data_IF_686914070930
#
_entry.id   IF_686914070930
#
_cell.length_a   1.000
_cell.length_b   1.000
_cell.length_c   1.000
_cell.angle_alpha   90.00
_cell.angle_beta   90.00
_cell.angle_gamma   90.00
#
_symmetry.space_group_name_H-M   'P 1'
#
loop_
_entity.id
_entity.type
_entity.pdbx_description
1 polymer ?
#
# COMPACT_ATOMS: atom_id res chain seq x y z
N UNK A 1 13.09 23.16 38.18
CA UNK A 1 11.92 24.46 38.14
C UNK A 1 12.09 23.70 36.62
N UNK A 2 11.12 22.78 36.44
CA UNK A 2 10.92 22.32 34.74
C UNK A 2 9.07 21.91 34.51
N UNK A 3 8.34 22.81 35.39
CA UNK A 3 6.74 22.40 35.98
C UNK A 3 5.93 23.19 34.95
N UNK A 4 6.00 23.63 33.80
CA UNK A 4 5.00 24.01 32.79
C UNK A 4 4.95 23.61 31.07
N UNK A 5 6.10 23.97 30.81
CA UNK A 5 6.71 23.53 29.24
C UNK A 5 6.82 22.04 29.23
N UNK A 6 7.00 21.04 30.71
CA UNK A 6 7.33 19.57 30.48
C UNK A 6 6.19 19.13 29.97
N UNK A 7 5.02 19.28 30.86
CA UNK A 7 3.34 18.71 30.13
C UNK A 7 3.09 19.19 29.14
N UNK A 8 3.31 20.25 28.58
CA UNK A 8 2.89 20.34 27.12
C UNK A 8 3.64 19.99 26.21
N UNK A 9 4.53 19.40 26.29
CA UNK A 9 5.29 19.05 25.75
C UNK A 9 4.43 17.32 25.53
N UNK A 10 4.06 16.79 26.27
CA UNK A 10 3.45 15.36 26.76
C UNK A 10 2.21 15.22 25.86
N UNK A 11 1.15 16.72 25.87
CA UNK A 11 -0.01 16.64 25.35
C UNK A 11 0.53 16.80 23.86
N UNK A 12 1.14 17.63 23.67
CA UNK A 12 1.59 18.01 21.76
C UNK A 12 1.87 16.60 21.30
N UNK A 13 3.04 15.68 21.71
CA UNK A 13 3.19 14.44 21.16
C UNK A 13 2.25 13.16 21.15
N UNK A 14 0.91 13.43 22.33
CA UNK A 14 0.36 12.76 22.30
C UNK A 14 -0.69 12.70 21.14
N UNK A 15 -0.80 14.32 21.25
CA UNK A 15 -2.13 14.85 19.89
C UNK A 15 -1.26 14.72 18.41
N UNK A 16 0.09 14.60 18.53
CA UNK A 16 0.89 14.29 17.17
C UNK A 16 0.57 12.82 16.67
N UNK A 17 0.74 11.96 17.57
CA UNK A 17 0.59 10.87 17.67
C UNK A 17 -0.91 10.38 17.26
N UNK A 18 -1.59 10.64 17.96
CA UNK A 18 -2.90 10.39 17.71
C UNK A 18 -3.84 10.66 16.36
N UNK A 19 -3.05 11.91 15.67
CA UNK A 19 -3.55 12.34 14.69
C UNK A 19 -2.69 11.81 13.68
N UNK A 20 -1.77 11.17 13.42
CA UNK A 20 -1.08 10.51 12.81
C UNK A 20 -1.70 9.12 12.75
N UNK A 21 -1.97 8.39 13.88
CA UNK A 21 -2.30 6.82 14.00
C UNK A 21 -3.68 7.06 12.97
N UNK A 22 -4.58 8.00 13.86
CA UNK A 22 -6.00 8.30 13.11
C UNK A 22 -5.86 8.47 11.14
N UNK A 23 -5.52 9.43 11.03
CA UNK A 23 -4.89 9.52 9.63
C UNK A 23 -4.55 8.24 9.14
N UNK A 24 -3.32 7.08 9.38
CA UNK A 24 -2.98 6.03 9.14
C UNK A 24 -4.24 5.19 9.00
N UNK A 25 -5.08 5.42 9.87
CA UNK A 25 -6.26 4.31 10.14
C UNK A 25 -7.65 4.52 8.56
N UNK A 26 -7.91 5.86 8.71
CA UNK A 26 -8.73 6.35 7.82
C UNK A 26 -8.22 5.97 6.81
N UNK A 27 -7.06 6.17 5.81
CA UNK A 27 -6.69 5.92 5.00
C UNK A 27 -6.32 4.46 4.92
N UNK A 28 -5.90 3.63 5.87
CA UNK A 28 -6.24 2.14 5.47
C UNK A 28 -7.64 1.84 5.47
N UNK A 29 -8.76 2.01 6.05
CA UNK A 29 -10.25 1.64 6.27
C UNK A 29 -10.36 2.30 4.59
N UNK A 30 -10.44 2.86 4.21
CA UNK A 30 -10.76 3.05 2.68
C UNK A 30 -9.99 2.12 1.60
N UNK A 31 -8.99 1.77 2.02
CA UNK A 31 -8.09 0.78 0.98
C UNK A 31 -8.87 -0.28 1.42
N UNK A 32 -8.56 -0.79 2.49
CA UNK A 32 -9.66 -2.00 3.05
C UNK A 32 -11.01 -2.52 2.22
N UNK A 33 -11.58 -1.40 2.18
CA UNK A 33 -13.54 -1.38 2.11
C UNK A 33 -13.26 -1.20 0.44
N UNK A 34 -11.95 -1.08 0.00
CA UNK A 34 -11.94 -0.69 -2.05
C UNK A 34 -11.39 -2.05 -2.49
N UNK A 35 -10.86 -2.62 -1.51
CA UNK A 35 -10.22 -4.32 -1.79
C UNK A 35 -11.71 -5.06 -1.20
N UNK A 36 -11.90 -4.69 -0.29
CA UNK A 36 -13.24 -5.54 -0.22
C UNK A 36 -14.34 -5.68 -1.20
N UNK A 37 -14.53 -4.64 -2.16
CA UNK A 37 -16.04 -3.97 -2.72
C UNK A 37 -15.75 -4.66 -4.27
N UNK A 38 -14.64 -3.86 -4.52
CA UNK A 38 -13.76 -4.00 -5.63
C UNK A 38 -12.71 -5.09 -6.34
N UNK A 39 -11.99 -6.20 -5.33
CA UNK A 39 -11.33 -6.62 -5.72
C UNK A 39 -11.01 -7.63 -5.18
N UNK A 40 -9.92 -8.62 -4.70
CA UNK A 40 -9.59 -9.49 -3.95
C UNK A 40 -8.24 -9.04 -2.73
N UNK A 41 -8.58 -9.54 -1.88
CA UNK A 41 -7.46 -9.13 -0.65
C UNK A 41 -6.45 -9.90 -0.72
N UNK A 42 -5.09 -9.08 -0.64
CA UNK A 42 -4.27 -10.17 -1.16
C UNK A 42 -3.21 -9.84 0.36
N UNK A 43 -2.10 -11.02 0.29
CA UNK A 43 -1.10 -11.42 1.52
C UNK A 43 -0.63 -9.93 2.01
N UNK A 44 -0.54 -9.03 0.92
CA UNK A 44 0.23 -7.59 1.31
C UNK A 44 -1.10 -6.85 2.31
N UNK A 45 -2.24 -6.71 1.75
CA UNK A 45 -3.01 -5.85 2.68
C UNK A 45 -3.16 -6.29 3.89
N UNK A 46 -3.25 -7.62 4.48
CA UNK A 46 -2.93 -8.22 5.80
C UNK A 46 -1.79 -7.77 6.56
N UNK A 47 -0.25 -7.74 6.01
CA UNK A 47 1.02 -7.61 6.28
C UNK A 47 0.93 -6.19 6.83
N UNK A 48 0.00 -5.01 5.77
CA UNK A 48 -0.39 -3.81 5.88
C UNK A 48 -1.00 -3.41 7.20
N UNK A 49 -1.83 -4.48 7.16
CA UNK A 49 -2.65 -4.39 8.42
C UNK A 49 -2.24 -4.75 9.70
N UNK A 50 -1.16 -5.75 9.65
CA UNK A 50 -1.06 -5.87 10.83
C UNK A 50 0.38 -4.93 11.28
N UNK A 51 0.99 -4.23 10.28
CA UNK A 51 2.21 -2.95 11.04
C UNK A 51 0.87 -1.71 11.41
N UNK A 52 -0.43 -1.61 10.48
CA UNK A 52 -0.76 -0.75 11.38
C UNK A 52 -1.72 -1.21 12.49
N UNK A 53 -1.81 -1.97 13.15
CA UNK A 53 -2.32 -2.69 14.53
C UNK A 53 -1.00 -2.67 15.36
N UNK A 54 0.32 -2.77 14.96
CA UNK A 54 1.05 -2.90 15.42
C UNK A 54 1.90 -1.14 16.02
N UNK A 55 1.37 0.08 14.97
CA UNK A 55 1.20 1.40 15.57
C UNK A 55 0.62 1.71 16.07
N UNK A 56 -1.25 0.94 16.05
CA UNK A 56 -1.83 1.37 17.17
C UNK A 56 -1.62 1.05 18.53
N UNK A 57 -1.24 -0.06 18.82
CA UNK A 57 -0.57 -0.45 20.20
C UNK A 57 0.25 0.23 20.93
N UNK A 58 1.22 0.40 20.18
CA UNK A 58 2.38 1.35 20.33
C UNK A 58 1.64 2.72 20.63
N UNK A 59 0.35 3.71 20.03
CA UNK A 59 0.52 4.71 20.26
C UNK A 59 -0.42 4.59 21.70
N UNK A 60 -1.33 3.64 21.75
CA UNK A 60 -1.89 3.18 23.08
C UNK A 60 -0.58 3.11 24.32
N UNK A 61 0.19 2.30 24.28
CA UNK A 61 1.40 2.47 25.31
C UNK A 61 1.94 3.35 25.44
N UNK A 62 2.67 4.36 24.28
CA UNK A 62 2.99 5.76 24.73
C UNK A 62 2.22 6.70 25.44
N UNK A 63 0.58 6.78 25.61
CA UNK A 63 -0.08 7.37 25.99
C UNK A 63 -0.19 7.24 27.46
N UNK A 64 -0.38 5.86 27.63
CA UNK A 64 0.06 4.74 28.99
C UNK A 64 1.04 5.71 29.69
N UNK A 65 2.44 5.35 29.11
CA UNK A 65 3.34 5.87 29.81
C UNK A 65 3.33 7.13 30.14
N UNK A 66 2.81 8.02 29.14
CA UNK A 66 2.44 9.49 29.68
C UNK A 66 1.52 9.91 30.71
N UNK A 67 0.88 8.81 31.46
CA UNK A 67 -0.14 8.95 32.03
C UNK A 67 0.30 8.85 33.76
N UNK A 68 1.47 7.89 33.62
CA UNK A 68 1.85 7.58 34.69
C UNK A 68 2.21 8.60 35.90
N UNK A 69 2.87 9.22 34.93
CA UNK A 69 3.50 10.17 35.93
C UNK A 69 5.24 9.99 36.42
N UNK A 70 5.78 10.61 37.21
CA UNK A 70 7.49 10.19 37.26
C UNK A 70 8.07 10.96 38.67
N UNK A 71 6.79 11.39 39.62
CA UNK A 71 7.01 11.32 40.90
C UNK A 71 7.63 10.33 41.93
N UNK A 72 7.11 8.84 41.54
CA UNK A 72 7.68 8.03 42.35
C UNK A 72 8.41 7.04 41.94
N UNK A 73 9.88 6.19 42.25
CA UNK A 73 10.58 5.24 41.70
C UNK A 73 9.86 4.19 40.65
N UNK A 74 8.44 3.82 41.50
CA UNK A 74 7.72 3.18 40.79
C UNK A 74 7.52 3.23 39.47
N UNK A 75 6.91 4.59 39.42
CA UNK A 75 6.16 5.36 38.00
C UNK A 75 7.46 5.53 36.86
N UNK A 76 8.59 6.06 37.75
CA UNK A 76 9.79 5.85 36.44
C UNK A 76 9.59 4.52 35.70
N UNK A 77 9.82 3.36 36.27
CA UNK A 77 9.98 2.11 36.19
C UNK A 77 9.05 1.89 34.99
N UNK A 78 7.69 1.95 35.83
CA UNK A 78 6.85 1.80 34.60
C UNK A 78 6.44 2.32 33.37
N UNK A 79 7.09 3.68 33.47
CA UNK A 79 7.51 4.75 32.44
C UNK A 79 7.99 4.09 31.06
N UNK A 80 9.46 3.89 31.74
CA UNK A 80 10.69 3.40 30.53
C UNK A 80 9.90 2.08 29.83
N UNK A 81 9.26 0.82 30.64
CA UNK A 81 8.72 -0.07 30.63
C UNK A 81 7.61 0.20 29.03
N UNK A 82 6.65 1.16 29.65
CA UNK A 82 5.78 1.28 28.59
C UNK A 82 6.30 2.41 27.32
N UNK A 83 7.11 3.27 27.45
CA UNK A 83 7.95 4.03 26.37
C UNK A 83 8.78 2.79 25.56
N UNK A 84 9.71 1.98 26.16
CA UNK A 84 10.67 1.06 25.42
C UNK A 84 9.91 0.05 24.82
N UNK A 85 8.60 -0.46 25.45
CA UNK A 85 8.00 -1.40 24.42
C UNK A 85 7.35 -0.70 23.13
N UNK A 86 6.43 0.70 23.56
CA UNK A 86 6.15 1.23 22.55
C UNK A 86 7.13 1.61 21.65
N UNK A 87 8.39 1.89 21.47
CA UNK A 87 9.23 2.38 20.66
C UNK A 87 9.64 1.09 19.77
N UNK A 88 10.04 -0.42 20.27
CA UNK A 88 10.02 -1.82 19.92
C UNK A 88 8.73 -1.87 19.34
N UNK A 89 7.68 -1.47 19.39
CA UNK A 89 6.11 -2.22 18.37
C UNK A 89 6.37 -0.65 17.49
N UNK A 90 6.69 -0.03 17.62
CA UNK A 90 6.82 1.36 16.25
C UNK A 90 7.86 0.98 15.56
N UNK A 91 8.80 0.21 15.92
CA UNK A 91 9.76 -0.15 15.07
C UNK A 91 9.83 -1.34 14.04
N UNK A 92 9.05 -2.21 15.16
CA UNK A 92 7.95 -3.09 14.17
C UNK A 92 7.19 -3.05 13.26
N UNK A 93 6.69 -2.21 13.38
CA UNK A 93 5.51 -1.48 12.33
C UNK A 93 6.16 -1.17 10.84
N UNK A 94 7.30 -0.25 11.40
CA UNK A 94 8.17 0.21 10.47
C UNK A 94 8.96 -0.76 9.71
N UNK A 95 9.62 -1.98 10.41
CA UNK A 95 9.98 -3.04 9.28
C UNK A 95 8.38 -3.84 8.46
N UNK A 96 7.74 -3.80 9.20
CA UNK A 96 6.54 -4.58 8.48
C UNK A 96 5.36 -3.83 7.42
N UNK A 97 5.32 -2.93 7.53
CA UNK A 97 4.97 -1.57 6.48
C UNK A 97 5.97 -1.85 5.35
N UNK A 98 7.38 -1.66 5.48
CA UNK A 98 8.43 -1.16 4.15
C UNK A 98 8.45 -2.63 3.72
N UNK A 99 8.21 -4.23 4.68
CA UNK A 99 8.13 -5.43 3.91
C UNK A 99 6.83 -5.87 2.95
N UNK A 100 5.79 -4.77 3.48
CA UNK A 100 4.21 -4.67 2.57
C UNK A 100 4.61 -3.78 1.29
N UNK A 101 5.26 -2.32 1.37
CA UNK A 101 5.21 -1.99 0.21
C UNK A 101 6.59 -2.62 -0.87
N UNK A 102 7.64 -3.89 -0.70
CA UNK A 102 7.87 -4.19 -1.18
C UNK A 102 7.56 -5.80 -1.80
N UNK A 103 6.51 -6.10 -1.08
CA UNK A 103 5.77 -6.96 -1.52
C UNK A 103 4.61 -6.74 -2.65
N UNK A 104 4.20 -5.51 -2.78
CA UNK A 104 3.28 -4.67 -3.45
C UNK A 104 4.68 -4.59 -4.81
N UNK A 105 5.37 -4.13 -4.53
CA UNK A 105 6.48 -3.72 -5.93
C UNK A 105 7.26 -4.73 -6.67
N UNK A 106 6.98 -5.96 -6.02
CA UNK A 106 8.08 -7.27 -6.35
C UNK A 106 6.62 -7.64 -7.13
N UNK A 107 5.58 -7.38 -7.08
CA UNK A 107 4.50 -8.19 -7.59
C UNK A 107 4.23 -7.10 -9.23
N UNK A 108 4.73 -5.99 -9.24
CA UNK A 108 4.52 -4.48 -10.86
C UNK A 108 5.68 -5.42 -11.41
N UNK A 109 6.50 -5.42 -10.89
CA UNK A 109 7.72 -5.69 -11.30
C UNK A 109 8.08 -7.24 -11.91
N UNK A 110 8.25 -7.04 -13.60
CA UNK A 110 8.62 -8.54 -14.13
C UNK A 110 10.50 -8.90 -14.45
N UNK A 111 10.94 -7.57 -13.78
CA UNK A 111 12.24 -7.81 -13.40
C UNK A 111 12.95 -8.89 -12.38
N UNK A 112 13.79 -9.74 -12.80
CA UNK A 112 14.21 -10.66 -11.59
C UNK A 112 15.27 -9.77 -11.04
N UNK A 113 16.38 -9.13 -11.58
CA UNK A 113 17.73 -8.32 -11.13
C UNK A 113 16.64 -7.63 -9.88
N UNK A 114 16.28 -6.57 -10.17
CA UNK A 114 15.14 -5.67 -9.53
C UNK A 114 14.56 -6.37 -8.17
N UNK A 115 13.86 -7.30 -8.43
CA UNK A 115 13.16 -8.44 -7.41
C UNK A 115 14.10 -8.93 -6.38
N UNK A 116 15.32 -8.95 -6.78
CA UNK A 116 16.07 -10.01 -5.85
C UNK A 116 16.83 -8.44 -5.18
N UNK A 117 17.11 -7.56 -5.82
CA UNK A 117 17.69 -6.43 -4.99
C UNK A 117 16.89 -5.88 -4.10
N UNK A 118 15.67 -5.58 -4.15
CA UNK A 118 14.63 -5.37 -3.42
C UNK A 118 14.45 -6.32 -2.19
N UNK A 119 14.39 -7.37 -2.42
CA UNK A 119 14.77 -8.90 -0.91
C UNK A 119 15.92 -8.44 -0.23
N UNK A 120 16.40 -8.24 -0.95
CA UNK A 120 18.11 -7.89 -0.42
C UNK A 120 18.51 -6.73 0.29
N UNK A 121 18.01 -5.54 0.08
CA UNK A 121 17.36 -4.05 0.84
C UNK A 121 16.97 -4.53 1.46
N UNK A 122 15.73 -5.38 2.20
CA UNK A 122 14.26 -5.53 2.93
C UNK A 122 15.17 -6.25 3.91
N UNK A 123 15.72 -7.56 3.93
CA UNK A 123 16.58 -8.10 4.34
C UNK A 123 17.87 -7.93 5.55
N UNK A 124 18.40 -6.71 4.66
CA UNK A 124 19.58 -5.85 5.51
C UNK A 124 18.62 -4.77 6.54
N UNK A 125 17.75 -3.97 5.93
CA UNK A 125 17.02 -3.34 6.22
C UNK A 125 16.61 -3.92 8.02
N UNK A 126 16.28 -5.27 7.72
CA UNK A 126 15.52 -6.09 9.03
C UNK A 126 16.56 -6.66 9.82
N UNK A 127 17.76 -6.89 9.55
CA UNK A 127 18.60 -7.38 10.19
C UNK A 127 19.11 -5.93 10.80
N UNK A 128 19.21 -4.75 10.75
CA UNK A 128 19.62 -3.38 11.37
C UNK A 128 19.00 -3.21 12.30
N UNK A 129 17.50 -3.58 11.65
CA UNK A 129 16.60 -2.64 12.85
C UNK A 129 16.13 -3.83 13.97
N UNK A 130 16.27 -4.91 13.94
CA UNK A 130 16.58 -6.08 15.04
C UNK A 130 17.67 -5.60 15.69
N UNK A 131 18.85 -5.30 15.32
CA UNK A 131 20.46 -5.11 15.88
C UNK A 131 19.19 -3.21 17.04
N UNK A 132 18.73 -2.32 16.36
CA UNK A 132 18.23 -1.09 16.63
C UNK A 132 17.63 -1.27 18.23
N UNK A 133 16.74 -2.69 17.69
CA UNK A 133 15.88 -3.19 18.47
C UNK A 133 16.39 -3.67 20.64
N UNK A 134 17.17 -4.06 19.59
CA UNK A 134 18.24 -4.82 20.87
C UNK A 134 19.01 -3.78 21.58
N UNK A 135 19.26 -2.55 20.87
CA UNK A 135 20.34 -1.38 21.77
C UNK A 135 19.23 -0.68 22.64
N UNK A 136 17.80 -0.97 22.22
CA UNK A 136 16.61 -0.19 22.82
C UNK A 136 16.66 -0.63 24.06
N UNK A 137 16.98 -2.25 24.94
CA UNK A 137 16.37 -2.75 26.10
C UNK A 137 17.92 -2.84 26.66
N UNK A 138 19.31 -2.37 26.54
CA UNK A 138 20.19 -2.40 26.84
C UNK A 138 20.51 -1.22 27.46
N UNK A 139 21.00 -1.28 28.82
CA UNK A 139 21.62 -0.08 29.55
C UNK A 139 22.82 0.71 29.19
N UNK A 140 22.94 2.10 29.03
CA UNK A 140 24.51 2.71 29.04
C UNK A 140 24.75 2.36 30.36
N UNK A 141 25.92 2.31 30.58
CA UNK A 141 26.82 2.39 31.68
C UNK A 141 27.67 3.58 32.52
N UNK A 142 26.98 3.16 33.63
CA UNK A 142 26.66 4.78 34.47
C UNK A 142 25.65 5.97 34.61
N UNK A 143 24.24 5.30 33.67
CA UNK A 143 23.05 5.99 33.37
C UNK A 143 22.85 5.68 35.19
N UNK A 144 22.31 6.65 35.83
CA UNK A 144 21.69 6.70 36.97
C UNK A 144 20.08 6.54 36.73
N UNK A 145 19.40 6.11 35.35
CA UNK A 145 18.53 5.85 35.76
C UNK A 145 18.50 4.27 34.75
N UNK A 146 19.61 3.64 35.20
CA UNK A 146 19.90 2.26 34.37
C UNK A 146 18.40 1.31 35.23
N UNK A 147 18.53 1.91 36.80
CA UNK A 147 17.83 0.94 37.56
C UNK A 147 16.77 0.97 37.54
N UNK A 148 15.96 1.65 36.91
CA UNK A 148 14.35 1.79 36.28
C UNK A 148 14.27 0.84 35.03
N UNK A 149 15.45 0.42 34.48
CA UNK A 149 15.14 -0.47 33.23
C UNK A 149 15.34 -1.83 33.68
N UNK A 150 14.57 -2.64 32.89
CA UNK A 150 13.97 -3.81 32.96
C UNK A 150 15.47 -5.10 33.00
N UNK A 151 16.45 -4.78 32.28
CA UNK A 151 17.74 -5.38 32.02
C UNK A 151 18.94 -4.61 32.55
N UNK A 152 19.39 -5.18 33.82
CA UNK A 152 20.19 -4.06 34.73
C UNK A 152 21.42 -4.78 34.49
N UNK A 153 21.65 -6.04 34.57
CA UNK A 153 23.00 -6.77 34.43
C UNK A 153 23.70 -6.98 33.19
N UNK A 154 22.92 -5.96 32.03
CA UNK A 154 24.36 -6.02 31.21
C UNK A 154 24.36 -4.75 30.77
N UNK A 155 25.62 -4.01 30.06
CA UNK A 155 25.90 -2.93 30.48
C UNK A 155 26.79 -2.48 29.01
N UNK A 156 26.54 -1.70 28.46
CA UNK A 156 27.42 -1.29 27.27
C UNK A 156 27.81 0.60 27.33
N UNK A 157 29.00 0.52 27.05
CA UNK A 157 29.50 1.99 26.53
C UNK A 157 28.41 2.87 25.86
N UNK A 158 27.76 4.27 26.78
CA UNK A 158 26.46 4.86 26.02
C UNK A 158 27.18 5.52 24.09
N UNK A 159 28.84 5.53 24.02
CA UNK A 159 28.90 5.96 22.84
C UNK A 159 28.36 4.40 22.10
N UNK A 160 28.88 3.80 22.24
CA UNK A 160 28.60 2.40 21.11
C UNK A 160 27.27 2.37 20.90
N UNK A 161 26.16 2.29 22.18
CA UNK A 161 25.01 2.47 22.15
C UNK A 161 24.15 3.45 20.71
N UNK A 162 24.70 4.50 20.82
CA UNK A 162 24.79 5.89 20.20
C UNK A 162 25.37 5.52 18.96
N UNK A 163 26.00 4.88 18.61
CA UNK A 163 26.73 4.51 17.14
C UNK A 163 25.57 3.53 16.82
N UNK A 164 25.06 2.20 17.40
CA UNK A 164 23.99 1.59 16.78
C UNK A 164 22.90 2.10 16.72
N UNK A 165 22.33 2.88 17.56
CA UNK A 165 21.10 3.46 17.41
C UNK A 165 20.86 4.12 16.60
N UNK A 166 22.11 5.03 16.14
CA UNK A 166 22.03 6.15 15.06
C UNK A 166 22.60 5.85 13.87
N UNK A 167 23.03 5.02 13.71
CA UNK A 167 23.39 4.11 12.31
C UNK A 167 22.32 2.92 12.02
N UNK A 168 21.36 2.34 12.80
CA UNK A 168 20.06 2.31 12.31
C UNK A 168 19.00 2.80 12.44
N UNK A 169 19.01 4.12 12.83
CA UNK A 169 18.14 5.17 12.43
C UNK A 169 18.36 5.43 10.61
N UNK A 170 20.02 6.49 10.76
CA UNK A 170 20.20 6.97 9.08
C UNK A 170 19.94 5.60 8.35
N UNK A 171 20.16 4.49 8.39
CA UNK A 171 20.55 3.49 7.53
C UNK A 171 18.96 3.41 7.40
N UNK A 172 17.98 2.68 7.83
CA UNK A 172 16.56 3.14 7.84
C UNK A 172 15.69 3.90 6.97
N UNK A 173 16.18 5.36 7.21
CA UNK A 173 16.35 6.57 6.26
C UNK A 173 16.71 6.76 4.74
N UNK A 174 17.72 5.86 4.84
CA UNK A 174 18.61 5.69 3.65
C UNK A 174 17.76 4.94 2.36
N UNK A 175 17.18 3.38 3.03
CA UNK A 175 16.21 2.46 2.92
C UNK A 175 15.41 3.13 2.25
N UNK A 176 14.66 3.95 3.09
CA UNK A 176 13.09 4.90 2.85
C UNK A 176 13.68 5.65 1.81
N UNK A 177 14.36 6.26 1.42
CA UNK A 177 14.77 7.00 0.01
C UNK A 177 15.31 5.90 -1.04
N UNK A 178 15.96 4.96 -1.05
CA UNK A 178 15.62 3.63 -2.15
C UNK A 178 14.48 3.19 -2.46
N UNK A 179 13.92 2.60 -1.14
CA UNK A 179 12.67 2.33 -2.14
C UNK A 179 11.77 3.25 -2.55
N UNK A 180 11.66 4.39 -1.72
CA UNK A 180 10.95 5.66 -2.82
C UNK A 180 11.61 5.80 -4.38
N UNK A 181 12.91 5.42 -4.58
CA UNK A 181 13.21 5.63 -6.08
C UNK A 181 13.09 3.92 -6.72
N UNK A 182 13.07 3.06 -6.12
CA UNK A 182 12.48 2.15 -7.11
C UNK A 182 11.53 2.17 -7.92
N UNK A 183 10.01 2.55 -7.78
CA UNK A 183 9.09 2.73 -8.39
C UNK A 183 9.11 3.62 -9.53
N UNK A 184 10.35 5.57 -9.30
CA UNK A 184 10.26 5.97 -10.16
C UNK A 184 10.98 5.81 -11.22
N UNK A 185 11.93 4.57 -11.15
CA UNK A 185 12.83 3.79 -12.15
C UNK A 185 11.89 2.83 -12.46
N UNK A 186 10.86 2.58 -12.69
CA UNK A 186 10.31 1.37 -13.29
C UNK A 186 9.14 2.31 -13.86
N UNK A 187 8.26 3.23 -13.18
CA UNK A 187 7.81 3.92 -13.92
C UNK A 187 8.37 5.32 -15.14
N UNK A 188 9.17 5.14 -14.84
CA UNK A 188 10.37 5.83 -16.21
C UNK A 188 10.15 4.91 -17.14
N UNK A 189 10.13 3.73 -17.17
CA UNK A 189 10.30 2.87 -18.56
C UNK A 189 9.02 2.26 -19.01
N UNK A 190 7.68 2.34 -18.41
CA UNK A 190 6.69 2.11 -18.17
C UNK A 190 5.60 3.48 -18.75
N UNK A 191 4.88 2.79 -20.17
CA UNK A 191 3.54 4.07 -20.71
C UNK A 191 2.63 4.29 -19.89
N UNK A 192 2.39 4.57 -19.20
CA UNK A 192 1.48 4.72 -18.19
C UNK A 192 0.81 6.59 -18.31
N UNK A 193 -0.57 6.16 -18.45
CA UNK A 193 -1.65 7.59 -18.39
C UNK A 193 -0.78 8.68 -17.65
N UNK A 194 -0.49 9.81 -17.70
CA UNK A 194 -0.32 10.88 -17.07
C UNK A 194 -0.87 11.20 -15.66
N UNK A 195 -2.49 10.50 -15.24
CA UNK A 195 -2.59 10.68 -13.97
C UNK A 195 -2.39 9.35 -13.48
N UNK A 196 -2.10 8.48 -13.65
CA UNK A 196 -0.89 7.23 -12.73
C UNK A 196 0.37 7.77 -12.77
N UNK A 197 0.71 8.15 -13.20
CA UNK A 197 2.16 8.96 -13.01
C UNK A 197 2.35 9.53 -11.87
N UNK A 198 1.38 11.09 -11.60
CA UNK A 198 1.02 12.02 -10.53
C UNK A 198 0.68 11.02 -9.28
N UNK A 199 -0.36 10.82 -9.09
CA UNK A 199 -0.59 9.94 -7.71
C UNK A 199 0.82 8.72 -7.12
N UNK A 200 1.35 8.41 -8.33
CA UNK A 200 2.49 7.30 -8.22
C UNK A 200 3.87 8.18 -7.52
N UNK A 201 4.13 9.42 -8.21
CA UNK A 201 5.40 10.35 -7.55
C UNK A 201 4.90 11.33 -6.66
N UNK A 202 3.32 11.26 -6.30
CA UNK A 202 3.05 12.18 -4.55
C UNK A 202 3.38 10.89 -3.69
N UNK A 203 3.22 9.59 -3.98
CA UNK A 203 3.11 8.30 -2.79
C UNK A 203 4.62 8.47 -2.72
N UNK A 204 5.48 8.47 -4.00
CA UNK A 204 7.26 7.89 -3.69
C UNK A 204 7.64 9.28 -2.92
N UNK A 205 7.28 10.94 -3.11
CA UNK A 205 7.86 11.82 -2.80
C UNK A 205 7.52 11.79 -0.89
N UNK A 206 6.37 11.23 -0.93
CA UNK A 206 6.00 10.94 0.81
C UNK A 206 7.14 9.86 1.32
N UNK A 207 7.38 9.17 0.91
CA UNK A 207 8.51 8.33 1.60
C UNK A 207 9.79 8.75 1.22
N UNK A 208 10.58 9.67 0.16
CA UNK A 208 11.72 10.38 0.73
C UNK A 208 11.63 11.52 1.18
N UNK A 209 10.64 12.19 1.28
CA UNK A 209 10.78 13.17 2.43
C UNK A 209 10.42 12.61 3.90
N UNK A 210 9.76 11.31 4.16
CA UNK A 210 10.44 10.49 5.85
C UNK A 210 11.74 10.12 6.03
N UNK A 211 12.43 9.57 5.22
CA UNK A 211 13.69 9.07 5.06
C UNK A 211 14.52 10.03 5.21
N UNK A 212 14.48 11.52 4.69
CA UNK A 212 15.12 12.96 5.18
C UNK A 212 15.12 13.02 6.26
N UNK A 213 13.72 13.25 7.20
CA UNK A 213 13.13 13.70 8.10
C UNK A 213 13.82 12.93 9.52
N UNK A 214 14.07 11.40 9.26
CA UNK A 214 14.66 10.68 9.88
C UNK A 214 16.18 10.47 10.12
N UNK A 215 16.40 10.79 8.80
CA UNK A 215 17.91 11.01 8.93
C UNK A 215 18.33 12.50 9.45
N UNK A 216 17.56 13.34 9.70
CA UNK A 216 17.96 14.37 10.21
C UNK A 216 17.53 14.60 12.25
N UNK A 217 16.66 13.81 12.25
CA UNK A 217 16.77 13.62 13.53
C UNK A 217 17.79 12.95 13.96
N UNK A 218 18.01 11.63 12.89
CA UNK A 218 19.77 11.13 13.83
C UNK A 218 20.63 12.07 14.21
N UNK A 219 20.89 13.29 13.35
CA UNK A 219 22.10 13.93 13.85
C UNK A 219 21.49 15.29 14.65
N UNK A 220 20.35 15.37 15.16
CA UNK A 220 19.94 15.92 16.38
C UNK A 220 19.76 15.43 17.47
N UNK A 221 19.38 13.94 17.49
CA UNK A 221 19.82 12.81 18.52
C UNK A 221 21.47 12.66 18.93
N UNK A 222 22.24 13.20 17.82
CA UNK A 222 23.24 13.12 18.10
C UNK A 222 24.66 14.04 19.30
N UNK A 223 23.58 15.19 18.77
CA UNK A 223 24.31 16.58 19.38
C UNK A 223 23.49 16.85 20.61
N UNK A 224 22.18 16.85 21.17
CA UNK A 224 21.78 16.97 22.47
C UNK A 224 21.47 15.89 23.24
N UNK A 225 22.81 15.67 24.09
CA UNK A 225 23.21 14.44 25.08
C UNK A 225 21.96 14.46 26.40
N UNK A 226 21.25 15.71 26.28
CA UNK A 226 20.44 15.52 27.74
C UNK A 226 19.30 14.27 27.28
N UNK A 227 19.55 13.55 28.34
CA UNK A 227 18.47 12.37 27.77
C UNK A 227 17.00 13.00 29.09
N UNK A 228 16.28 14.06 28.92
CA UNK A 228 14.73 13.73 29.77
C UNK A 228 13.62 13.51 29.14
N UNK A 229 12.81 13.01 29.94
CA UNK A 229 12.14 12.48 29.93
C UNK A 229 11.14 13.27 28.87
N UNK A 230 10.70 14.23 28.59
CA UNK A 230 10.26 15.18 27.70
C UNK A 230 10.61 14.87 26.44
N UNK A 231 12.31 15.29 26.24
CA UNK A 231 12.95 14.69 25.31
C UNK A 231 12.55 13.62 24.06
N UNK A 232 12.80 12.85 25.27
CA UNK A 232 12.26 11.29 24.74
C UNK A 232 10.77 10.93 24.32
N UNK A 233 9.62 11.68 25.47
CA UNK A 233 8.75 11.69 24.43
C UNK A 233 8.41 12.98 23.08
N UNK A 234 9.03 13.93 23.00
CA UNK A 234 9.02 13.99 21.94
C UNK A 234 9.86 13.93 20.52
N UNK A 235 10.54 13.28 20.74
CA UNK A 235 11.76 12.39 19.75
C UNK A 235 10.73 11.50 19.55
N UNK A 236 9.86 10.62 19.93
CA UNK A 236 8.90 9.68 19.57
C UNK A 236 7.73 10.04 18.23
N UNK A 237 7.74 11.03 18.31
CA UNK A 237 6.55 11.53 17.45
C UNK A 237 7.09 11.32 15.94
N UNK A 238 8.19 11.48 15.69
CA UNK A 238 9.17 10.91 14.29
C UNK A 238 9.21 9.37 14.11
N UNK A 239 9.32 8.14 15.32
CA UNK A 239 9.38 6.87 15.30
C UNK A 239 7.87 6.78 14.77
N UNK A 240 6.85 7.46 15.30
CA UNK A 240 5.22 7.28 14.67
C UNK A 240 4.79 7.41 13.01
N UNK A 241 5.90 8.55 13.18
CA UNK A 241 5.69 9.45 11.86
C UNK A 241 6.01 8.57 10.62
N UNK A 242 7.17 7.76 10.50
CA UNK A 242 8.02 7.17 9.58
C UNK A 242 6.61 5.71 9.29
N UNK A 243 6.29 5.15 10.19
CA UNK A 243 5.66 3.76 9.71
C UNK A 243 3.93 4.62 9.16
N UNK A 244 3.40 5.66 9.88
CA UNK A 244 2.30 6.37 9.50
C UNK A 244 2.18 6.74 8.48
N UNK A 245 2.87 7.34 7.72
CA UNK A 245 3.05 8.00 5.95
C UNK A 245 3.22 6.90 5.16
N UNK A 246 4.25 6.05 5.90
CA UNK A 246 4.71 4.66 4.94
C UNK A 246 3.56 4.08 4.68
N UNK A 247 2.72 4.12 5.72
CA UNK A 247 0.99 3.56 5.55
C UNK A 247 -0.19 4.23 4.41
N UNK A 248 0.45 4.88 4.83
CA UNK A 248 -0.49 6.35 3.61
C UNK A 248 -0.42 6.44 2.25
N UNK A 249 0.94 6.31 2.47
CA UNK A 249 1.65 6.57 0.66
C UNK A 249 1.54 5.11 -0.04
N UNK A 250 1.65 3.96 0.85
CA UNK A 250 1.00 2.77 0.46
C UNK A 250 -0.07 2.98 -0.01
N UNK A 251 -1.04 3.39 0.35
CA UNK A 251 -2.87 3.76 0.21
C UNK A 251 -2.93 4.28 -1.08
N UNK A 252 -2.41 5.50 -1.46
CA UNK A 252 -2.37 6.69 -2.60
C UNK A 252 -2.41 5.86 -3.64
N UNK A 253 -2.05 4.83 -4.31
CA UNK A 253 -2.12 4.72 -5.58
C UNK A 253 -3.53 3.66 -5.70
N UNK A 254 -3.87 3.19 -4.64
CA UNK A 254 -5.41 2.32 -4.84
C UNK A 254 -6.59 3.74 -4.84
N UNK A 255 -6.05 4.94 -4.12
CA UNK A 255 -7.68 5.73 -4.12
C UNK A 255 -7.75 6.04 -5.41
N UNK A 256 -6.39 6.29 -6.13
CA UNK A 256 -6.83 6.74 -7.60
C UNK A 256 -7.66 5.87 -8.72
N UNK A 257 -7.61 4.78 -8.59
CA UNK A 257 -8.52 3.47 -9.05
C UNK A 257 -10.01 3.32 -8.43
N UNK A 258 -10.18 3.90 -6.99
CA UNK A 258 -11.21 4.62 -6.71
C UNK A 258 -11.99 5.37 -7.70
N UNK A 259 -11.65 6.77 -7.54
CA UNK A 259 -11.99 7.92 -8.29
C UNK A 259 -12.33 7.45 -9.75
N UNK A 260 -11.70 7.03 -10.61
CA UNK A 260 -11.90 6.42 -11.90
C UNK A 260 -12.88 6.33 -11.86
N UNK A 261 -13.05 4.51 -10.82
CA UNK A 261 -14.41 3.90 -11.51
C UNK A 261 -15.50 4.16 -10.48
N UNK A 262 -15.39 5.10 -9.31
CA UNK A 262 -16.64 6.24 -8.93
C UNK A 262 -17.13 7.07 -9.78
N UNK A 263 -16.49 7.79 -10.48
CA UNK A 263 -16.42 8.73 -11.54
C UNK A 263 -17.51 8.42 -13.28
N UNK A 264 -16.75 6.87 -13.25
CA UNK A 264 -17.46 6.22 -14.55
C UNK A 264 -18.90 5.67 -14.26
N UNK A 265 -18.66 5.08 -12.75
CA UNK A 265 -20.01 5.29 -12.50
C UNK A 265 -21.20 5.74 -12.35
N UNK A 266 -20.66 6.84 -11.93
CA UNK A 266 -21.93 7.99 -12.19
C UNK A 266 -21.88 8.71 -12.98
N UNK A 267 -21.32 8.63 -14.18
CA UNK A 267 -21.56 9.08 -15.79
C UNK A 267 -22.03 7.92 -16.53
N UNK A 268 -22.18 6.34 -16.16
CA UNK A 268 -22.68 5.20 -16.74
C UNK A 268 -24.17 5.98 -16.04
N UNK A 269 -24.30 5.92 -15.06
CA UNK A 269 -25.96 5.93 -14.37
C UNK A 269 -26.48 7.32 -15.05
N UNK A 270 -25.81 8.26 -15.15
CA UNK A 270 -26.70 9.79 -15.91
C UNK A 270 -26.66 9.14 -17.40
N UNK A 271 -26.04 8.60 -18.08
CA UNK A 271 -26.13 8.17 -19.43
C UNK A 271 -27.06 7.15 -19.25
N UNK A 272 -27.67 6.02 -18.91
CA UNK A 272 -28.62 5.37 -18.67
C UNK A 272 -29.81 6.44 -18.30
N UNK A 273 -30.02 6.89 -17.04
CA UNK A 273 -30.84 7.85 -17.05
C UNK A 273 -31.47 8.79 -18.50
N UNK A 274 -30.26 9.54 -18.62
CA UNK A 274 -31.03 9.88 -20.45
C UNK A 274 -31.12 9.46 -21.19
N UNK A 275 -30.65 8.19 -21.57
CA UNK A 275 -31.52 7.09 -22.68
C UNK A 275 -32.58 6.53 -22.41
N UNK A 276 -32.85 6.26 -20.93
CA UNK A 276 -34.51 5.54 -20.62
C UNK A 276 -35.20 7.06 -21.08
N UNK A 277 -34.98 8.19 -20.10
CA UNK A 277 -35.74 9.18 -20.52
C UNK A 277 -36.59 9.69 -21.74
N UNK A 278 -35.47 9.73 -23.10
CA UNK A 278 -35.42 9.18 -24.37
C UNK A 278 -36.33 8.66 -24.96
N UNK A 279 -36.18 7.19 -24.52
CA UNK A 279 -37.07 5.80 -25.08
C UNK A 279 -38.40 6.45 -24.69
N UNK A 280 -38.71 6.81 -23.05
CA UNK A 280 -40.09 6.87 -22.92
C UNK A 280 -40.14 8.28 -23.90
N UNK A 281 -39.83 9.23 -24.32
CA UNK A 281 -40.35 10.51 -25.18
C UNK A 281 -40.49 9.78 -26.29
N UNK A 282 -40.20 8.96 -26.97
CA UNK A 282 -40.13 8.34 -28.84
C UNK A 282 -41.51 7.30 -28.38
N UNK A 283 -41.48 6.56 -27.13
CA UNK A 283 -42.78 5.23 -26.52
C UNK A 283 -43.75 5.97 -26.97
N UNK A 284 -44.02 7.64 -26.16
CA UNK A 284 -45.30 7.78 -26.90
C UNK A 284 -46.03 8.36 -27.83
N UNK A 285 -45.01 7.92 -29.42
CA UNK A 285 -45.85 8.23 -30.38
C UNK A 285 -46.00 6.86 -31.68
N UNK A 286 -46.65 6.42 -31.17
CA UNK A 286 -47.21 5.24 -32.27
C UNK A 286 -48.57 4.59 -31.37
N UNK A 287 -49.87 4.88 -31.78
CA UNK A 287 -51.04 4.39 -31.81
C UNK A 287 -52.29 5.53 -32.21
N UNK A 288 -52.18 5.66 -33.23
CA UNK A 288 -53.40 6.49 -34.35
C UNK A 288 -53.06 5.67 -35.26
N UNK A 289 -54.22 5.09 -35.99
CA UNK A 289 -54.42 4.60 -37.41
C UNK A 289 -54.15 3.57 -38.24
N UNK A 290 -54.36 2.26 -37.34
CA UNK A 290 -54.31 1.04 -38.16
C UNK A 290 -55.90 0.28 -38.62
N UNK A 291 -56.13 0.93 -39.89
CA UNK A 291 -57.60 0.49 -40.64
C UNK A 291 -57.78 -0.33 -41.94
N UNK A 292 -57.91 -1.36 -42.06
CA UNK A 292 -58.40 -1.54 -43.21
C UNK A 292 -57.51 -2.10 -44.63
N UNK A 293 -56.95 -3.45 -44.82
CA UNK A 293 -57.50 -4.45 -45.86
C UNK A 293 -56.69 -5.56 -46.19
N UNK A 294 -57.21 -6.77 -46.76
CA UNK A 294 -56.47 -7.84 -47.18
C UNK A 294 -56.06 -7.99 -48.78
N UNK A 295 -55.49 -9.21 -48.96
CA UNK A 295 -55.39 -9.86 -49.94
C UNK A 295 -54.32 -9.06 -51.52
N UNK A 296 -53.24 -10.02 -51.73
CA UNK A 296 -52.70 -11.37 -52.53
C UNK A 296 -51.84 -11.63 -52.43
N UNK A 297 -51.81 -12.97 -52.99
CA UNK A 297 -50.48 -13.73 -53.17
C UNK A 297 -49.51 -13.51 -54.64
N UNK A 298 -47.99 -13.40 -54.36
CA UNK A 298 -47.66 -13.71 -55.80
C UNK A 298 -46.40 -13.56 -54.92
N UNK A 299 -45.11 -14.88 -55.09
CA UNK A 299 -43.30 -14.99 -55.44
C UNK A 299 -43.36 -15.45 -57.23
N UNK A 300 -42.64 -14.93 -57.69
CA UNK A 300 -40.80 -14.55 -57.28
C UNK A 300 -39.99 -13.64 -57.78
N UNK A 301 -39.25 -12.85 -57.58
CA UNK A 301 -37.80 -12.51 -58.22
C UNK A 301 -36.91 -11.66 -56.97
N UNK A 302 -35.70 -12.05 -56.90
CA UNK A 302 -34.66 -11.33 -56.36
C UNK A 302 -34.76 -9.38 -57.06
N UNK A 303 -34.37 -8.89 -55.84
CA UNK A 303 -33.16 -7.94 -55.90
C UNK A 303 -32.84 -7.24 -54.68
N UNK A 304 -31.53 -7.59 -53.66
CA UNK A 304 -31.03 -6.41 -53.34
C UNK A 304 -31.68 -6.10 -51.73
N UNK A 305 -30.22 -5.95 -51.10
CA UNK A 305 -29.91 -5.32 -50.00
C UNK A 305 -30.63 -5.75 -48.63
N UNK A 306 -29.61 -6.43 -47.40
CA UNK A 306 -29.08 -6.41 -46.65
C UNK A 306 -29.52 -5.70 -45.19
N UNK A 307 -29.81 -6.80 -44.56
CA UNK A 307 -29.30 -5.95 -42.39
C UNK A 307 -29.03 -7.40 -42.41
N UNK A 308 -28.01 -8.32 -41.92
CA UNK A 308 -27.54 -8.95 -41.32
C UNK A 308 -27.06 -8.73 -39.53
N UNK A 309 -28.21 -9.05 -38.92
CA UNK A 309 -28.24 -9.07 -37.52
C UNK A 309 -27.04 -10.10 -36.62
N UNK A 310 -25.51 -8.91 -36.67
CA UNK A 310 -24.28 -9.74 -36.03
C UNK A 310 -24.71 -9.71 -34.41
N UNK A 311 -24.69 -10.89 -33.57
CA UNK A 311 -24.79 -10.56 -32.22
C UNK A 311 -23.69 -10.50 -31.80
N UNK A 312 -22.90 -9.07 -31.34
CA UNK A 312 -21.65 -9.03 -30.62
C UNK A 312 -21.73 -9.25 -29.18
N UNK A 313 -21.18 -10.38 -28.53
CA UNK A 313 -20.77 -10.69 -27.33
C UNK A 313 -19.40 -9.76 -26.90
N UNK A 314 -19.02 -9.35 -26.13
CA UNK A 314 -17.68 -8.79 -25.75
C UNK A 314 -17.13 -9.13 -24.37
N UNK A 315 -16.29 -9.96 -24.55
CA UNK A 315 -15.76 -10.44 -23.51
C UNK A 315 -14.71 -9.63 -22.19
N UNK A 316 -14.80 -10.01 -20.94
CA UNK A 316 -13.65 -9.37 -20.45
C UNK A 316 -12.36 -9.34 -20.79
N UNK A 317 -12.02 -8.43 -21.61
CA UNK A 317 -10.61 -8.31 -22.40
C UNK A 317 -10.21 -7.34 -23.42
N UNK A 318 -11.92 -6.93 -23.81
CA UNK A 318 -11.53 -5.94 -24.76
C UNK A 318 -10.98 -6.21 -26.09
N UNK A 319 -10.55 -7.25 -26.82
CA UNK A 319 -10.38 -8.20 -28.34
C UNK A 319 -11.91 -8.74 -28.28
N UNK A 320 -12.41 -8.05 -29.79
CA UNK A 320 -13.56 -9.00 -30.55
C UNK A 320 -13.18 -9.93 -31.20
N UNK A 321 -13.83 -10.97 -30.53
CA UNK A 321 -13.69 -12.41 -31.05
C UNK A 321 -15.03 -12.71 -32.07
N UNK A 322 -14.75 -12.42 -33.35
CA UNK A 322 -15.84 -13.29 -34.33
C UNK A 322 -15.97 -14.45 -34.19
N UNK A 323 -17.44 -14.89 -33.46
CA UNK A 323 -17.66 -16.30 -33.72
C UNK A 323 -18.18 -16.60 -35.47
N UNK A 324 -17.26 -17.43 -36.34
CA UNK A 324 -17.74 -18.04 -37.22
C UNK A 324 -19.08 -19.41 -36.98
N UNK A 325 -20.02 -19.11 -37.25
CA UNK A 325 -21.43 -19.84 -37.38
C UNK A 325 -21.11 -21.53 -37.61
N UNK A 326 -21.85 -22.24 -36.89
CA UNK A 326 -21.45 -23.77 -36.52
C UNK A 326 -21.92 -24.39 -38.11
N UNK A 327 -21.90 -24.57 -39.10
CA UNK A 327 -22.56 -25.46 -39.96
C UNK A 327 -21.27 -25.53 -41.42
N UNK A 328 -20.78 -26.02 -41.01
CA UNK A 328 -19.70 -27.04 -41.96
C UNK A 328 -19.82 -28.63 -41.80
N UNK A 329 -20.97 -29.02 -41.82
CA UNK A 329 -20.53 -30.69 -41.71
C UNK A 329 -20.45 -31.46 -43.17
N UNK A 330 -18.63 -31.79 -43.08
CA UNK A 330 -18.26 -32.87 -44.45
C UNK A 330 -17.89 -33.76 -43.77
N UNK A 331 -18.59 -35.34 -43.51
CA UNK A 331 -18.28 -36.21 -43.51
C UNK A 331 -18.11 -36.47 -44.82
N UNK A 332 -16.86 -36.94 -45.02
CA UNK A 332 -16.76 -38.31 -46.36
C UNK A 332 -14.73 -38.94 -46.27
N UNK A 333 -15.11 -39.74 -45.53
CA UNK A 333 -13.92 -40.83 -45.69
C UNK A 333 -13.63 -41.35 -47.08
N UNK A 334 -12.24 -41.89 -47.11
CA UNK A 334 -12.07 -43.62 -47.58
C UNK A 334 -11.09 -43.27 -48.54
N UNK A 335 -10.24 -44.37 -47.94
CA UNK A 335 -9.16 -45.02 -49.03
C UNK A 335 -8.28 -44.23 -50.09
N UNK A 336 -7.10 -44.35 -50.08
CA UNK A 336 -6.10 -45.27 -50.71
C UNK A 336 -5.08 -45.73 -50.38
N UNK A 337 -4.02 -46.48 -49.82
CA UNK A 337 -2.78 -46.75 -50.24
C UNK A 337 -1.39 -46.11 -50.65
N UNK A 338 0.11 -45.72 -50.47
CA UNK A 338 0.95 -47.00 -50.67
C UNK A 338 1.98 -46.33 -49.80
N UNK A 339 2.59 -47.47 -49.22
CA UNK A 339 4.27 -48.23 -49.59
C UNK A 339 5.07 -46.92 -48.94
N UNK A 340 5.79 -47.41 -47.88
CA UNK A 340 6.96 -47.51 -47.40
C UNK A 340 9.06 -46.92 -48.07
N UNK A 341 9.83 -47.26 -47.07
CA UNK A 341 10.23 -46.66 -45.79
C UNK A 341 11.62 -46.11 -46.12
N UNK A 342 12.17 -45.35 -45.60
CA UNK A 342 13.70 -45.53 -44.73
C UNK A 342 14.42 -44.36 -44.00
N UNK A 343 14.69 -44.34 -42.76
CA UNK A 343 15.74 -44.03 -42.12
C UNK A 343 16.75 -43.30 -42.68
N UNK A 344 17.40 -42.23 -41.64
CA UNK A 344 18.66 -41.77 -41.28
C UNK A 344 18.68 -41.08 -40.27
N UNK A 345 19.82 -41.41 -39.40
CA UNK A 345 19.99 -40.11 -37.79
C UNK A 345 21.20 -39.40 -38.54
N UNK A 346 21.81 -38.89 -37.58
CA UNK A 346 22.29 -37.71 -37.58
C UNK A 346 22.12 -36.34 -37.80
N UNK A 347 22.66 -35.20 -36.66
CA UNK A 347 23.35 -34.92 -35.47
C UNK A 347 22.83 -33.91 -34.42
#
# INVERSE_FOLDING_TARGET
>A
MLGENGDEQFVQSNIAIWILTSAATAFLFVRLYCRLRFSQVWWDDFVLTTSWVMLLVAGALLSSATSVGYDTDDDKRAFFRFHHTSTSMTTIATSWSKVAFAITLTRIVHNRILTYCLWAIIMTANMIIVLGIVSIWIPACGDPLAIYRPEHNLCWPLRDLQYIGGTTIVYGGIIDILLALCPWFVIRSLLLETREKVGLTIAMSLGALTGTIVILRAFFQFIKIDNTYHFMVFMSIFNFMEPAVSIIAQTIPMFRVLFIRVKRGTQRDIRISSLTSRVELTGIKTNSLENGRAWDNKTPRHLGQDHELLHVRVGLGGRIIQVSDPYEIEDNGSYNDTIRPNNEKHF
#
